data_IF_466126796465
#
_entry.id   IF_466126796465
#
_cell.length_a   1.000
_cell.length_b   1.000
_cell.length_c   1.000
_cell.angle_alpha   90.00
_cell.angle_beta   90.00
_cell.angle_gamma   90.00
#
_symmetry.space_group_name_H-M   'P 1'
#
loop_
_entity.id
_entity.type
_entity.pdbx_description
1 polymer ?
#
# COMPACT_ATOMS: atom_id res chain seq x y z
N UNK A 1 -38.44 18.01 13.83
CA UNK A 1 -37.14 18.56 12.73
C UNK A 1 -35.73 17.41 13.49
N UNK A 2 -35.95 16.80 14.40
CA UNK A 2 -34.95 15.31 14.70
C UNK A 2 -35.07 14.55 14.10
N UNK A 3 -36.06 13.99 13.41
CA UNK A 3 -36.71 13.17 12.59
C UNK A 3 -36.35 13.18 11.21
N UNK A 4 -36.18 14.57 10.88
CA UNK A 4 -35.48 14.50 9.67
C UNK A 4 -34.06 14.35 9.66
N UNK A 5 -33.72 14.73 10.49
CA UNK A 5 -32.15 15.25 10.56
C UNK A 5 -31.37 14.01 11.01
N UNK A 6 -32.15 13.16 11.52
CA UNK A 6 -31.76 11.34 11.72
C UNK A 6 -31.84 10.81 10.21
N UNK A 7 -33.14 11.17 9.33
CA UNK A 7 -33.13 10.44 7.87
C UNK A 7 -32.23 10.71 7.23
N UNK A 8 -31.69 12.15 7.05
CA UNK A 8 -30.67 12.57 6.27
C UNK A 8 -29.30 11.89 6.67
N UNK A 9 -28.74 11.94 7.85
CA UNK A 9 -27.91 11.10 8.59
C UNK A 9 -27.76 9.67 8.16
N UNK A 10 -28.83 8.73 8.42
CA UNK A 10 -28.66 7.53 7.56
C UNK A 10 -29.14 7.27 6.03
N UNK A 11 -29.62 8.30 5.44
CA UNK A 11 -29.35 8.22 4.15
C UNK A 11 -27.73 8.52 3.56
N UNK A 12 -26.89 9.62 4.25
CA UNK A 12 -25.78 9.27 4.10
C UNK A 12 -24.75 8.44 4.48
N UNK A 13 -24.90 7.65 5.81
CA UNK A 13 -24.88 6.44 6.02
C UNK A 13 -24.68 5.03 4.95
N UNK A 14 -25.86 5.20 4.44
CA UNK A 14 -26.09 4.26 3.57
C UNK A 14 -25.76 4.14 1.58
N UNK A 15 -25.23 5.78 1.34
CA UNK A 15 -24.73 6.09 0.80
C UNK A 15 -23.31 5.82 0.67
N UNK A 16 -22.63 5.79 1.88
CA UNK A 16 -21.14 6.37 1.95
C UNK A 16 -20.65 4.74 2.03
N UNK A 17 -21.80 3.76 2.36
CA UNK A 17 -21.41 2.06 2.11
C UNK A 17 -21.60 1.62 1.44
N UNK A 18 -22.12 1.66 0.58
CA UNK A 18 -22.72 1.06 -0.92
C UNK A 18 -21.79 1.54 -1.64
N UNK A 19 -20.92 3.22 -1.99
CA UNK A 19 -19.99 3.88 -2.37
C UNK A 19 -18.64 2.99 -2.34
N UNK A 20 -18.55 2.74 -1.15
CA UNK A 20 -17.60 1.74 -0.59
C UNK A 20 -17.77 0.53 -0.81
N UNK A 21 -18.72 -0.34 -0.52
CA UNK A 21 -18.36 -1.98 -1.35
C UNK A 21 -18.41 -2.10 -2.37
N UNK A 22 -19.06 -0.81 -3.47
CA UNK A 22 -18.89 -0.92 -5.02
C UNK A 22 -17.50 -0.83 -5.32
N UNK A 23 -16.63 -0.23 -4.94
CA UNK A 23 -15.18 0.20 -4.83
C UNK A 23 -14.42 -0.98 -4.58
N UNK A 24 -14.90 -1.91 -3.35
CA UNK A 24 -14.08 -3.03 -2.86
C UNK A 24 -14.50 -3.91 -3.80
N UNK A 25 -15.89 -4.41 -4.34
CA UNK A 25 -15.97 -4.86 -5.34
C UNK A 25 -15.57 -5.18 -6.72
N UNK A 26 -15.02 -3.26 -7.03
CA UNK A 26 -14.87 -3.51 -8.28
C UNK A 26 -13.05 -3.55 -8.52
N UNK A 27 -13.18 -3.55 -7.33
CA UNK A 27 -11.07 -3.47 -7.19
C UNK A 27 -10.90 -4.98 -6.72
N UNK A 28 -11.42 -5.78 -6.20
CA UNK A 28 -11.12 -7.42 -6.31
C UNK A 28 -10.78 -7.94 -7.09
N UNK A 29 -9.67 -9.01 -6.91
CA UNK A 29 -9.27 -9.77 -8.44
C UNK A 29 -8.93 -10.57 -7.70
N UNK A 30 -8.79 -11.94 -8.62
CA UNK A 30 -7.96 -13.51 -7.83
C UNK A 30 -7.28 -14.04 -9.32
N UNK A 31 -6.02 -13.25 -9.20
CA UNK A 31 -4.70 -13.21 -10.19
C UNK A 31 -4.54 -15.18 -9.66
N UNK A 32 -4.28 -16.00 -10.94
CA UNK A 32 -3.60 -17.05 -11.33
C UNK A 32 -2.09 -16.76 -11.42
N UNK A 33 -1.66 -17.09 -10.37
CA UNK A 33 0.21 -17.26 -10.84
C UNK A 33 0.50 -18.45 -11.41
N UNK A 34 1.72 -18.48 -12.05
CA UNK A 34 2.70 -19.37 -13.12
C UNK A 34 2.90 -20.53 -11.22
N UNK A 35 2.32 -21.55 -11.29
CA UNK A 35 2.52 -22.61 -10.39
C UNK A 35 1.04 -23.28 -9.80
N UNK A 36 -0.26 -21.88 -9.89
CA UNK A 36 -1.79 -22.61 -9.67
C UNK A 36 -1.53 -22.26 -8.04
N UNK A 37 -1.06 -21.32 -7.79
CA UNK A 37 -1.43 -20.43 -6.51
C UNK A 37 -2.00 -19.29 -6.85
N UNK A 38 -3.28 -18.87 -6.59
CA UNK A 38 -3.78 -18.11 -6.39
C UNK A 38 -3.45 -16.30 -5.70
N UNK A 39 -3.49 -15.60 -6.27
CA UNK A 39 -2.73 -14.28 -5.20
C UNK A 39 -4.58 -13.45 -5.86
N UNK A 40 -4.72 -12.84 -3.94
CA UNK A 40 -5.75 -12.05 -4.19
C UNK A 40 -5.48 -10.80 -3.86
N UNK A 41 -6.10 -9.79 -4.49
CA UNK A 41 -5.19 -8.68 -4.61
C UNK A 41 -7.14 -7.38 -5.09
N UNK A 42 -6.55 -6.59 -4.30
CA UNK A 42 -7.82 -5.30 -4.33
C UNK A 42 -6.82 -4.18 -5.43
N UNK A 43 -7.34 -4.02 -6.67
CA UNK A 43 -6.57 -2.93 -7.61
C UNK A 43 -7.24 -1.94 -7.11
N UNK A 44 -7.29 -1.26 -6.36
CA UNK A 44 -7.57 0.34 -5.90
C UNK A 44 -6.68 0.90 -6.74
N UNK A 45 -7.44 2.48 -7.31
CA UNK A 45 -6.48 3.28 -7.74
C UNK A 45 -5.73 4.20 -6.73
N UNK A 46 -4.27 4.17 -7.14
CA UNK A 46 -3.25 4.57 -5.81
C UNK A 46 -3.65 5.45 -4.76
N UNK A 47 -4.63 7.01 -5.65
CA UNK A 47 -4.86 7.91 -5.07
C UNK A 47 -6.13 7.36 -3.58
N UNK A 48 -6.72 6.55 -4.04
CA UNK A 48 -7.76 5.71 -3.87
C UNK A 48 -7.19 4.94 -2.24
N UNK A 49 -6.30 4.48 -2.53
CA UNK A 49 -5.98 2.60 -1.39
C UNK A 49 -6.09 3.53 -0.34
N UNK A 50 -6.34 2.90 0.88
CA UNK A 50 -6.58 2.99 1.99
C UNK A 50 -5.06 3.24 2.62
N UNK A 51 -3.59 2.72 2.34
CA UNK A 51 -2.70 2.12 2.96
C UNK A 51 -1.68 2.61 1.16
N UNK A 52 -1.27 3.53 1.32
CA UNK A 52 -0.16 4.35 0.24
C UNK A 52 1.06 3.28 -0.11
N UNK A 53 1.80 3.33 0.59
CA UNK A 53 2.83 2.26 0.74
C UNK A 53 3.43 1.70 2.14
N UNK A 54 3.44 0.36 1.50
CA UNK A 54 3.95 -0.58 2.70
C UNK A 54 5.67 -0.78 2.96
N UNK A 55 6.03 -0.47 3.79
CA UNK A 55 7.74 -0.65 4.15
C UNK A 55 8.21 -1.96 4.89
N UNK A 56 8.96 -2.50 4.02
CA UNK A 56 9.13 -3.93 4.58
C UNK A 56 10.09 -4.38 4.16
N UNK A 57 10.77 -4.40 5.89
CA UNK A 57 12.43 -4.73 5.84
C UNK A 57 13.02 -5.76 5.73
N UNK A 58 14.03 -6.45 4.74
CA UNK A 58 14.04 -7.73 4.28
C UNK A 58 14.67 -8.76 5.59
N UNK A 59 15.14 -8.10 6.33
CA UNK A 59 15.65 -8.72 8.09
C UNK A 59 15.57 -7.85 8.89
N UNK A 60 15.28 -8.89 10.07
CA UNK A 60 14.74 -7.56 11.67
C UNK A 60 16.22 -7.14 11.83
N UNK A 61 17.27 -7.37 11.08
CA UNK A 61 18.56 -6.28 11.60
C UNK A 61 18.56 -5.28 10.40
N UNK A 62 17.80 -5.06 9.62
CA UNK A 62 17.39 -3.75 9.03
C UNK A 62 16.36 -2.99 9.30
N UNK A 63 15.47 -3.30 10.34
CA UNK A 63 14.60 -2.20 10.79
C UNK A 63 14.67 -0.77 11.16
N UNK A 64 15.86 -0.62 11.84
CA UNK A 64 16.18 0.82 12.32
C UNK A 64 16.17 1.64 10.88
N UNK A 65 16.55 1.35 10.03
CA UNK A 65 17.27 1.88 8.47
C UNK A 65 15.39 1.68 7.56
N UNK A 66 15.18 0.79 7.90
CA UNK A 66 13.22 1.01 7.40
C UNK A 66 12.54 1.74 8.14
N UNK A 67 12.69 1.89 9.39
CA UNK A 67 11.63 3.00 10.48
C UNK A 67 12.18 4.09 10.22
N UNK A 68 13.03 4.27 9.56
CA UNK A 68 13.38 5.85 9.60
C UNK A 68 12.64 6.24 8.25
N UNK A 69 12.96 5.68 6.93
CA UNK A 69 12.45 5.50 5.90
C UNK A 69 10.68 5.76 6.39
N UNK A 70 10.08 4.75 7.19
CA UNK A 70 9.09 4.66 7.36
C UNK A 70 8.41 6.10 8.15
N UNK A 71 9.20 6.92 9.45
CA UNK A 71 8.74 8.00 9.99
C UNK A 71 8.91 9.31 8.84
N UNK A 72 10.16 9.41 7.75
CA UNK A 72 9.91 10.03 6.73
C UNK A 72 8.65 10.02 6.27
N UNK A 73 8.28 8.64 5.55
CA UNK A 73 6.97 9.19 4.51
C UNK A 73 5.82 9.08 5.63
N UNK A 74 6.11 8.47 5.97
CA UNK A 74 4.43 8.54 6.85
C UNK A 74 4.19 10.34 7.31
N UNK A 75 5.03 11.48 7.33
CA UNK A 75 5.11 12.33 7.33
C UNK A 75 3.55 12.93 6.15
N UNK A 76 3.68 12.14 5.24
CA UNK A 76 3.36 12.71 4.22
C UNK A 76 2.05 11.89 4.01
N UNK A 77 2.17 10.62 3.69
CA UNK A 77 1.31 9.25 3.07
C UNK A 77 1.01 8.17 4.34
N UNK A 78 0.06 7.50 4.53
CA UNK A 78 -0.74 6.45 5.39
C UNK A 78 -0.32 5.27 4.80
N UNK A 79 1.21 5.08 5.36
CA UNK A 79 2.23 3.93 5.14
C UNK A 79 2.24 2.79 6.40
N UNK A 80 1.87 1.68 6.12
CA UNK A 80 2.60 0.62 6.46
C UNK A 80 3.83 0.01 6.73
N UNK A 81 4.18 -0.64 8.62
CA UNK A 81 5.45 -1.03 8.35
C UNK A 81 4.91 -2.50 8.69
N UNK A 82 5.54 -3.46 8.35
CA UNK A 82 5.35 -4.93 8.08
C UNK A 82 6.47 -5.31 8.01
N UNK A 83 6.75 -6.47 9.40
CA UNK A 83 8.40 -7.01 9.65
C UNK A 83 8.29 -8.58 10.28
N UNK A 84 6.91 -9.42 9.84
CA UNK A 84 6.23 -10.18 10.18
C UNK A 84 6.53 -11.15 9.33
N UNK A 85 7.12 -12.49 9.48
CA UNK A 85 7.20 -13.59 8.14
C UNK A 85 8.08 -13.73 7.15
N UNK A 86 7.66 -13.70 5.97
CA UNK A 86 8.85 -13.89 5.10
C UNK A 86 8.44 -12.59 4.30
N UNK A 87 9.28 -12.70 3.36
CA UNK A 87 9.13 -11.28 2.60
C UNK A 87 7.84 -11.55 1.63
N UNK A 88 7.69 -12.28 1.01
CA UNK A 88 6.42 -13.12 -0.14
C UNK A 88 5.47 -13.32 0.34
N UNK A 89 5.25 -13.50 1.72
CA UNK A 89 4.22 -13.33 2.75
C UNK A 89 3.11 -11.41 3.07
N UNK A 90 4.41 -11.28 3.05
CA UNK A 90 4.47 -9.55 3.83
C UNK A 90 3.76 -8.88 2.22
N UNK A 91 4.27 -9.18 0.92
CA UNK A 91 3.73 -8.72 -0.53
C UNK A 91 2.34 -9.00 -0.61
N UNK A 92 2.09 -10.54 -0.37
CA UNK A 92 0.50 -10.89 0.04
C UNK A 92 -0.46 -10.26 0.60
N UNK A 93 -0.35 -9.92 2.10
CA UNK A 93 -1.15 -9.33 2.61
C UNK A 93 -0.82 -7.19 2.17
N UNK A 94 0.18 -7.43 1.75
CA UNK A 94 0.00 -5.43 1.39
C UNK A 94 -0.84 -5.47 -0.45
N UNK A 95 -0.63 -6.81 -1.04
CA UNK A 95 -1.44 -7.00 -1.84
C UNK A 95 -3.04 -7.18 -1.66
N UNK A 96 -3.67 -7.93 -1.09
CA UNK A 96 -4.63 -8.02 -0.03
C UNK A 96 -5.70 -6.95 0.29
N UNK A 97 -4.90 -5.98 1.12
CA UNK A 97 -5.59 -5.35 1.66
C UNK A 97 -5.51 -3.22 0.57
N UNK A 98 -4.65 -3.84 -1.08
CA UNK A 98 -4.63 -3.16 -1.81
C UNK A 98 -3.43 -1.70 -1.94
N UNK A 99 -2.54 -2.44 -1.28
CA UNK A 99 -1.60 -1.04 -1.25
C UNK A 99 -0.88 -1.22 -2.78
N UNK A 100 -0.55 0.34 -3.09
CA UNK A 100 0.04 0.54 -4.78
C UNK A 100 1.17 0.27 -4.69
N UNK A 101 1.93 0.63 -3.57
CA UNK A 101 3.64 0.32 -3.83
C UNK A 101 4.02 -0.06 -2.37
N UNK A 102 4.94 -1.35 -2.32
CA UNK A 102 5.74 -1.85 -1.61
C UNK A 102 7.28 -1.32 -1.34
N UNK A 103 7.50 -0.56 -0.32
CA UNK A 103 9.28 -0.61 -0.58
C UNK A 103 9.93 -1.81 0.15
N UNK A 104 10.51 -2.39 -0.08
CA UNK A 104 11.67 -3.43 0.65
C UNK A 104 13.09 -2.44 0.85
N UNK A 105 13.29 -2.51 2.08
CA UNK A 105 14.77 -2.16 2.69
C UNK A 105 14.93 -3.50 2.74
N UNK A 106 16.83 -3.85 2.24
CA UNK A 106 17.58 -4.12 1.80
C UNK A 106 18.88 -4.09 2.39
N UNK A 107 19.60 -4.87 2.49
CA UNK A 107 21.03 -5.37 2.68
C UNK A 107 21.91 -4.18 1.93
N UNK A 108 21.87 -3.89 0.51
CA UNK A 108 22.16 -2.85 -0.17
C UNK A 108 21.96 -1.27 0.37
N UNK A 109 21.07 -1.30 0.72
CA UNK A 109 20.43 -0.25 1.21
C UNK A 109 21.04 1.00 2.33
N UNK A 110 22.38 0.09 3.11
CA UNK A 110 22.81 0.76 3.90
C UNK A 110 24.01 1.26 3.48
N UNK A 111 24.07 0.50 2.47
CA UNK A 111 25.21 1.17 1.34
C UNK A 111 24.91 2.49 0.16
N UNK A 112 23.82 1.73 -0.39
CA UNK A 112 23.54 2.68 -1.70
C UNK A 112 22.54 4.50 -1.56
N UNK A 113 21.78 4.27 -0.03
CA UNK A 113 20.44 5.06 0.08
C UNK A 113 19.71 4.91 -0.74
N UNK A 114 19.83 3.59 -0.84
CA UNK A 114 18.72 3.16 -2.19
C UNK A 114 17.74 2.37 -1.65
N UNK A 115 15.99 2.18 -2.21
CA UNK A 115 15.64 1.36 -1.63
C UNK A 115 14.82 0.60 -2.98
N UNK A 116 14.03 -0.74 -2.55
CA UNK A 116 13.63 -1.06 -3.65
C UNK A 116 11.69 -0.99 -3.67
N UNK A 117 11.61 -0.15 -4.67
CA UNK A 117 9.69 0.18 -4.75
C UNK A 117 9.52 -0.96 -5.77
N UNK A 118 8.26 -1.87 -5.10
CA UNK A 118 7.69 -2.46 -6.61
C UNK A 118 6.50 -1.67 -6.40
N UNK A 119 5.78 -1.69 -6.92
CA UNK A 119 4.41 -2.42 -8.04
C UNK A 119 3.35 -2.99 -7.71
N UNK A 120 1.91 -2.94 -7.33
CA UNK A 120 1.80 -3.81 -6.91
C UNK A 120 1.24 -4.55 -8.05
N UNK A 121 0.47 -3.59 -9.46
CA UNK A 121 -0.41 -3.80 -10.43
C UNK A 121 0.24 -4.50 -11.28
N UNK A 122 1.76 -4.05 -11.73
CA UNK A 122 2.58 -4.68 -12.66
C UNK A 122 3.96 -5.91 -12.04
N UNK A 123 3.73 -5.76 -10.98
CA UNK A 123 4.89 -6.58 -9.61
C UNK A 123 6.44 -6.08 -10.24
N UNK A 124 6.80 -4.79 -11.11
CA UNK A 124 8.09 -4.17 -11.64
C UNK A 124 8.30 -3.75 -9.96
N UNK A 125 9.88 -4.04 -10.60
CA UNK A 125 10.42 -3.39 -9.11
C UNK A 125 11.20 -2.76 -9.54
N UNK A 126 11.57 -1.41 -9.20
CA UNK A 126 12.58 -0.18 -9.38
C UNK A 126 13.14 0.44 -8.15
N UNK A 127 14.60 0.63 -8.09
CA UNK A 127 15.72 0.85 -7.43
C UNK A 127 15.86 2.75 -7.37
N UNK A 128 15.07 3.27 -6.26
CA UNK A 128 15.06 4.45 -6.00
C UNK A 128 15.91 5.03 -5.18
N UNK A 129 16.48 6.54 -4.48
CA UNK A 129 17.15 6.57 -3.54
C UNK A 129 16.25 7.38 -3.16
N UNK A 130 16.14 6.88 -1.65
CA UNK A 130 15.70 7.31 -0.60
C UNK A 130 15.66 9.11 -0.50
N UNK A 131 16.18 9.82 -1.07
CA UNK A 131 16.19 11.34 -0.95
C UNK A 131 14.84 11.16 -2.27
N UNK A 132 14.29 10.89 -3.34
CA UNK A 132 13.83 10.62 -4.72
C UNK A 132 12.44 10.10 -4.02
N UNK A 133 12.08 9.83 -3.30
CA UNK A 133 11.00 8.61 -2.73
C UNK A 133 9.74 9.50 -3.00
N UNK A 134 9.83 10.78 -2.21
CA UNK A 134 8.86 12.24 -2.12
C UNK A 134 8.03 12.39 -3.58
N UNK A 135 9.16 12.61 -4.23
CA UNK A 135 9.20 12.87 -6.08
C UNK A 135 8.50 12.20 -6.59
N UNK A 136 8.70 11.27 -6.39
CA UNK A 136 8.21 10.15 -7.28
C UNK A 136 6.66 9.66 -6.68
N UNK A 137 6.70 9.42 -5.55
CA UNK A 137 4.99 9.53 -5.05
C UNK A 137 4.33 10.69 -5.07
N UNK A 138 4.71 11.46 -5.24
CA UNK A 138 3.61 12.92 -5.49
C UNK A 138 3.39 12.89 -6.99
N UNK A 139 4.75 12.30 -8.05
CA UNK A 139 3.80 11.88 -9.15
C UNK A 139 2.37 10.79 -9.68
N UNK A 140 2.70 9.93 -8.75
CA UNK A 140 2.10 8.48 -8.80
C UNK A 140 0.65 8.67 -7.95
N UNK A 141 0.84 9.41 -6.84
CA UNK A 141 -0.32 9.70 -6.28
C UNK A 141 -1.53 10.86 -6.87
N UNK A 142 -1.19 11.56 -8.23
CA UNK A 142 -1.81 12.59 -8.57
C UNK A 142 -3.12 12.21 -9.03
N UNK A 143 -3.73 12.47 -8.86
CA UNK A 143 -5.40 11.97 -9.85
C UNK A 143 -5.22 12.70 -11.26
#
# INVERSE_FOLDING_TARGET
DLHLSLRRQRQMCIRDSRVTLAFLCSAYDEEELEGGDVRTVLHFHPALAPVKIGILPLSKKLNEGAEKVYAELSKYYNCEFDDRGNIGKRYRRQDEIGTPFCITYDFDSEEDDAVTVRDRDTMQQERIKIADLKAYFEDKFRF
#
